data_IF_013898147381
#
_entry.id   IF_013898147381
#
_cell.length_a   1.000
_cell.length_b   1.000
_cell.length_c   1.000
_cell.angle_alpha   90.00
_cell.angle_beta   90.00
_cell.angle_gamma   90.00
#
_symmetry.space_group_name_H-M   'P 1'
#
loop_
_entity.id
_entity.type
_entity.pdbx_description
1 polymer ?
#
# COMPACT_ATOMS: atom_id res chain seq x y z
N UNK A 1 8.29 -31.27 15.87
CA UNK A 1 8.09 -30.09 16.21
C UNK A 1 6.03 -30.32 16.06
N UNK A 2 5.74 -29.97 17.13
CA UNK A 2 4.11 -30.39 17.15
C UNK A 2 3.75 -29.03 16.60
N UNK A 3 2.69 -29.16 15.47
CA UNK A 3 2.21 -28.34 14.69
C UNK A 3 0.85 -28.29 15.68
N UNK A 4 0.91 -27.07 15.92
CA UNK A 4 -0.67 -26.31 16.53
C UNK A 4 -2.16 -26.67 15.34
N UNK A 5 -2.80 -26.79 15.66
CA UNK A 5 -3.92 -27.12 14.30
C UNK A 5 -4.23 -25.40 14.68
N UNK A 6 -5.09 -24.89 13.66
CA UNK A 6 -5.75 -23.95 12.94
C UNK A 6 -6.74 -23.94 13.72
N UNK A 7 -7.58 -23.34 14.32
CA UNK A 7 -8.46 -23.36 14.89
C UNK A 7 -9.38 -22.66 13.44
N UNK A 8 -10.99 -23.04 13.93
CA UNK A 8 -11.76 -22.49 12.58
C UNK A 8 -11.88 -21.05 12.46
N UNK A 9 -11.33 -20.16 13.45
CA UNK A 9 -11.45 -18.62 13.13
C UNK A 9 -10.39 -18.50 13.15
N UNK A 10 -9.76 -18.74 13.31
CA UNK A 10 -7.70 -18.57 12.45
C UNK A 10 -8.12 -19.16 10.75
N UNK A 11 -8.87 -20.44 10.51
CA UNK A 11 -8.63 -20.69 8.87
C UNK A 11 -9.95 -19.50 8.26
N UNK A 12 -10.74 -18.67 9.31
CA UNK A 12 -11.80 -17.83 8.29
C UNK A 12 -10.84 -16.73 8.25
N UNK A 13 -9.96 -16.45 8.85
CA UNK A 13 -9.10 -14.87 8.59
C UNK A 13 -8.26 -15.13 7.56
N UNK A 14 -7.39 -16.26 7.48
CA UNK A 14 -6.88 -16.85 6.31
C UNK A 14 -7.93 -16.61 4.80
N UNK A 15 -8.54 -17.12 4.94
CA UNK A 15 -9.25 -17.25 4.26
C UNK A 15 -9.87 -16.15 3.09
N UNK A 16 -10.78 -15.11 4.43
CA UNK A 16 -11.10 -13.87 4.11
C UNK A 16 -9.55 -13.07 3.56
N UNK A 17 -8.30 -13.06 4.00
CA UNK A 17 -7.19 -12.37 3.51
C UNK A 17 -6.93 -12.91 2.27
N UNK A 18 -6.73 -14.28 1.89
CA UNK A 18 -6.30 -14.69 0.90
C UNK A 18 -7.39 -14.37 -0.29
N UNK A 19 -9.00 -14.16 -0.09
CA UNK A 19 -9.87 -14.15 -0.74
C UNK A 19 -9.67 -12.64 -1.65
N UNK A 20 -9.46 -11.76 -0.40
CA UNK A 20 -9.55 -10.58 -0.70
C UNK A 20 -8.14 -10.06 -1.66
N UNK A 21 -7.06 -10.75 -1.23
CA UNK A 21 -5.43 -10.34 -1.32
C UNK A 21 -5.83 -11.18 -3.25
N UNK A 22 -6.41 -11.59 -3.31
CA UNK A 22 -6.35 -12.62 -5.05
C UNK A 22 -7.40 -11.46 -6.09
N UNK A 23 -8.54 -11.10 -5.29
CA UNK A 23 -9.02 -9.98 -5.89
C UNK A 23 -8.82 -8.52 -6.65
N UNK A 24 -8.25 -8.22 -5.36
CA UNK A 24 -7.58 -6.36 -5.46
C UNK A 24 -6.36 -6.82 -6.34
N UNK A 25 -5.36 -7.80 -6.28
CA UNK A 25 -4.50 -8.23 -7.33
C UNK A 25 -4.95 -8.15 -8.66
N UNK A 26 -6.23 -9.05 -9.21
CA UNK A 26 -6.42 -9.25 -10.30
C UNK A 26 -7.12 -7.83 -11.05
N UNK A 27 -7.67 -6.82 -9.77
CA UNK A 27 -8.73 -6.13 -10.43
C UNK A 27 -7.45 -4.89 -10.66
N UNK A 28 -6.36 -5.12 -10.31
CA UNK A 28 -4.89 -3.94 -10.42
C UNK A 28 -4.56 -4.60 -11.65
N UNK A 29 -4.46 -5.73 -11.88
CA UNK A 29 -3.75 -5.84 -13.28
C UNK A 29 -5.20 -6.11 -14.16
N UNK A 30 -6.12 -6.21 -14.15
CA UNK A 30 -7.23 -5.81 -15.28
C UNK A 30 -7.08 -4.26 -15.60
N UNK A 31 -6.65 -3.12 -14.64
CA UNK A 31 -6.83 -1.97 -14.96
C UNK A 31 -5.38 -1.72 -15.34
N UNK A 32 -4.36 -2.68 -15.12
CA UNK A 32 -2.94 -2.39 -16.06
C UNK A 32 -3.27 -2.47 -17.67
N UNK A 33 -3.95 -3.30 -17.93
CA UNK A 33 -3.90 -4.27 -18.97
C UNK A 33 -5.50 -3.39 -19.88
N UNK A 34 -5.94 -2.78 -18.90
CA UNK A 34 -7.08 -1.46 -19.80
C UNK A 34 -6.23 -0.53 -19.73
N UNK A 35 -4.92 0.25 -19.18
CA UNK A 35 -4.41 0.99 -19.61
C UNK A 35 -3.73 0.84 -20.54
N UNK A 36 -2.93 -0.49 -20.95
CA UNK A 36 -2.49 -0.88 -22.08
C UNK A 36 -2.88 -0.85 -23.17
N UNK A 37 -4.01 -1.53 -23.02
CA UNK A 37 -4.99 -1.42 -24.39
C UNK A 37 -5.77 -0.04 -24.41
N UNK A 38 -6.10 0.75 -23.63
CA UNK A 38 -6.39 2.29 -24.12
C UNK A 38 -4.88 3.17 -24.84
N UNK A 39 -3.84 2.52 -23.80
CA UNK A 39 -2.52 3.46 -25.38
C UNK A 39 -2.06 2.88 -26.34
N UNK A 40 -2.45 1.29 -26.48
CA UNK A 40 -2.08 0.73 -27.72
C UNK A 40 -3.29 1.10 -28.97
N UNK A 41 -4.67 1.48 -28.66
CA UNK A 41 -5.95 1.76 -29.35
C UNK A 41 -6.18 3.04 -29.63
N UNK A 42 -5.27 3.87 -28.64
CA UNK A 42 -4.72 5.39 -28.56
C UNK A 42 -3.30 5.29 -29.68
N UNK A 43 -3.80 5.38 -31.15
CA UNK A 43 -2.82 6.04 -32.06
C UNK A 43 -2.32 7.60 -32.13
N UNK A 44 -2.46 8.13 -30.85
CA UNK A 44 -2.16 9.58 -30.72
C UNK A 44 -0.70 9.47 -31.24
N UNK A 45 0.15 8.72 -31.24
CA UNK A 45 1.22 8.53 -31.70
C UNK A 45 1.18 8.33 -33.53
N UNK A 46 0.42 7.51 -33.33
CA UNK A 46 0.58 7.50 -35.46
C UNK A 46 -0.56 8.59 -35.78
N UNK A 47 -1.47 9.43 -35.01
CA UNK A 47 -1.90 11.01 -35.37
C UNK A 47 -0.60 11.88 -35.26
N UNK A 48 0.35 11.67 -34.49
CA UNK A 48 1.27 12.77 -34.00
C UNK A 48 2.33 12.37 -35.80
N UNK A 49 2.31 11.14 -35.82
CA UNK A 49 3.45 10.60 -36.87
C UNK A 49 2.94 11.67 -38.00
N UNK A 50 1.54 10.83 -38.71
CA UNK A 50 1.10 11.47 -40.00
C UNK A 50 0.89 13.19 -39.92
N UNK A 51 0.78 13.82 -39.03
CA UNK A 51 0.73 15.28 -38.75
C UNK A 51 2.20 15.93 -39.19
N UNK A 52 3.25 15.27 -38.33
CA UNK A 52 4.73 15.45 -38.70
C UNK A 52 4.73 14.61 -40.28
N UNK A 53 4.40 14.16 -41.15
CA UNK A 53 4.80 13.48 -42.08
C UNK A 53 3.95 14.49 -42.60
N UNK A 54 2.77 15.11 -42.77
CA UNK A 54 1.84 15.92 -43.28
C UNK A 54 2.92 17.23 -43.16
N UNK A 55 3.42 17.52 -41.96
CA UNK A 55 4.00 19.12 -42.01
C UNK A 55 5.42 18.80 -43.00
N UNK A 56 6.04 17.64 -43.24
CA UNK A 56 7.01 17.43 -43.41
C UNK A 56 7.17 17.77 -45.17
N UNK A 57 5.77 17.94 -45.73
CA UNK A 57 5.38 17.60 -47.62
C UNK A 57 4.89 19.24 -47.17
N UNK A 58 4.20 19.82 -46.56
CA UNK A 58 3.20 20.97 -47.01
C UNK A 58 3.84 22.10 -47.19
N UNK A 59 3.29 23.22 -47.74
CA UNK A 59 3.63 24.68 -47.86
C UNK A 59 3.52 25.11 -46.70
N UNK A 60 4.83 26.35 -46.69
CA UNK A 60 5.16 27.24 -45.62
C UNK A 60 3.51 28.10 -45.00
N UNK A 61 2.91 27.99 -45.72
CA UNK A 61 1.34 29.10 -45.43
C UNK A 61 0.53 27.79 -44.63
N UNK A 62 0.95 26.79 -44.76
CA UNK A 62 -0.13 25.56 -43.83
C UNK A 62 0.63 24.77 -42.65
N UNK A 63 1.83 25.11 -42.52
CA UNK A 63 2.71 24.62 -41.28
C UNK A 63 2.26 25.60 -39.93
N UNK A 64 1.62 26.95 -39.59
CA UNK A 64 1.13 26.87 -38.72
C UNK A 64 -0.02 26.44 -37.94
N UNK A 65 -1.17 25.93 -39.15
CA UNK A 65 -1.62 25.03 -38.90
C UNK A 65 -2.08 23.56 -37.89
N UNK A 66 -0.78 22.97 -38.71
CA UNK A 66 -0.50 21.33 -38.47
C UNK A 66 0.49 21.72 -37.15
N UNK A 67 1.17 22.85 -37.05
CA UNK A 67 1.77 22.90 -35.41
C UNK A 67 1.15 23.12 -34.13
N UNK A 68 -0.49 23.69 -34.92
CA UNK A 68 -1.17 23.98 -33.23
C UNK A 68 -2.40 22.80 -33.07
N UNK A 69 -2.36 22.13 -33.72
CA UNK A 69 -2.88 20.94 -34.26
C UNK A 69 -1.94 19.61 -33.14
N UNK A 70 -0.56 19.93 -33.63
CA UNK A 70 0.40 19.03 -32.96
C UNK A 70 0.25 19.47 -31.27
N UNK A 71 0.17 20.56 -31.61
CA UNK A 71 0.70 21.22 -29.63
C UNK A 71 -0.58 20.92 -29.27
N UNK A 72 -2.06 21.08 -30.09
CA UNK A 72 -3.15 20.45 -29.48
C UNK A 72 -3.29 19.25 -28.58
N UNK A 73 -3.15 18.17 -29.83
CA UNK A 73 -2.73 17.11 -29.47
C UNK A 73 -1.94 16.46 -28.12
N UNK A 74 -0.45 16.76 -28.18
CA UNK A 74 0.20 16.94 -27.34
C UNK A 74 -0.62 17.47 -25.66
N UNK A 75 -1.21 18.65 -25.83
CA UNK A 75 -2.02 19.25 -24.23
C UNK A 75 -2.90 17.98 -24.50
N UNK A 76 -3.65 17.53 -24.92
CA UNK A 76 -4.51 16.63 -24.46
C UNK A 76 -4.04 15.20 -24.20
N UNK A 77 -2.99 15.09 -24.14
CA UNK A 77 -1.95 13.49 -24.10
C UNK A 77 -1.60 13.99 -22.61
N UNK A 78 -0.84 15.12 -22.43
CA UNK A 78 0.24 15.89 -21.31
C UNK A 78 -1.39 16.21 -19.93
N UNK A 79 -3.03 15.95 -20.63
CA UNK A 79 -3.87 16.64 -19.44
C UNK A 79 -4.21 14.72 -18.92
N UNK A 80 -3.86 13.64 -19.47
CA UNK A 80 -4.16 12.40 -19.18
C UNK A 80 -2.81 11.86 -18.24
N UNK A 81 -3.01 12.83 -17.19
CA UNK A 81 -1.46 11.72 -16.00
C UNK A 81 -2.69 11.18 -15.29
N UNK A 82 -2.28 9.97 -15.41
CA UNK A 82 -3.27 8.78 -14.75
C UNK A 82 -2.52 8.65 -13.78
N UNK A 83 -2.73 8.54 -12.69
CA UNK A 83 -2.32 8.87 -11.40
C UNK A 83 -2.02 6.94 -10.90
N UNK A 84 -0.78 6.97 -10.23
CA UNK A 84 -0.07 5.69 -10.79
C UNK A 84 -0.89 4.30 -9.76
N UNK A 85 -0.51 3.19 -10.24
CA UNK A 85 -1.36 2.25 -9.57
C UNK A 85 -0.62 1.47 -8.81
N UNK A 86 -0.95 0.65 -7.85
CA UNK A 86 -0.18 0.17 -7.15
C UNK A 86 0.36 -1.13 -7.38
N UNK A 87 1.45 -1.58 -7.13
CA UNK A 87 2.53 -2.72 -7.76
C UNK A 87 1.40 -4.07 -7.53
N UNK A 88 0.71 -4.56 -8.25
CA UNK A 88 0.74 -6.11 -8.23
C UNK A 88 1.32 -7.10 -7.31
N UNK A 89 2.65 -7.05 -6.78
CA UNK A 89 3.37 -8.01 -6.47
C UNK A 89 3.08 -7.62 -5.02
N UNK A 90 3.14 -6.37 -4.19
CA UNK A 90 2.54 -6.00 -2.86
C UNK A 90 1.92 -4.96 -2.79
N UNK A 91 0.41 -4.85 -3.32
CA UNK A 91 -0.51 -3.55 -3.52
C UNK A 91 -0.34 -3.07 -2.02
N UNK A 92 -0.48 -3.56 -0.94
CA UNK A 92 -0.77 -2.97 0.44
C UNK A 92 -0.19 -4.27 1.53
N UNK A 93 0.19 -3.41 2.50
CA UNK A 93 0.47 -4.25 3.58
C UNK A 93 -0.29 -4.49 4.80
N UNK A 94 -1.54 -3.47 5.09
CA UNK A 94 -2.30 -3.62 6.30
C UNK A 94 -4.09 -3.48 5.96
N UNK A 95 -4.65 -4.10 6.37
CA UNK A 95 -6.10 -4.28 6.43
C UNK A 95 -6.64 -3.74 7.64
N UNK A 96 -7.62 -2.96 7.63
CA UNK A 96 -7.69 -2.39 8.82
C UNK A 96 -9.66 -2.06 8.48
N UNK A 97 -10.66 -2.59 9.77
CA UNK A 97 -11.76 -2.32 9.97
C UNK A 97 -12.13 -1.16 10.44
N UNK A 98 -12.66 -0.66 10.27
CA UNK A 98 -13.66 0.87 11.51
C UNK A 98 -14.88 0.55 11.25
N UNK A 99 -15.53 1.02 12.47
CA UNK A 99 -16.75 1.27 12.71
C UNK A 99 -17.35 2.85 13.60
N UNK A 100 -18.24 3.50 12.27
CA UNK A 100 -18.32 4.67 12.84
C UNK A 100 -19.53 4.44 12.59
N UNK A 101 -20.65 5.21 13.95
CA UNK A 101 -22.04 5.54 13.79
C UNK A 101 -22.72 4.05 13.18
N UNK A 102 -21.93 3.01 13.99
CA UNK A 102 -22.67 1.75 13.58
C UNK A 102 -22.44 1.05 12.06
N UNK A 103 -21.98 1.76 11.49
CA UNK A 103 -21.37 1.13 9.91
C UNK A 103 -20.10 1.27 9.77
N UNK A 104 -20.10 -0.23 9.25
CA UNK A 104 -18.31 -0.50 9.17
C UNK A 104 -18.03 -0.54 7.82
N UNK A 105 -16.60 0.10 7.42
CA UNK A 105 -15.82 0.11 6.69
C UNK A 105 -14.46 -0.33 6.81
N UNK A 106 -14.07 -1.52 5.51
CA UNK A 106 -12.60 -1.74 5.35
C UNK A 106 -12.19 -0.82 4.47
N UNK A 107 -10.92 -0.80 4.60
CA UNK A 107 -9.88 0.12 4.15
C UNK A 107 -8.18 -0.69 4.50
N UNK A 108 -7.58 -0.56 3.35
CA UNK A 108 -6.05 -1.15 3.01
C UNK A 108 -5.38 0.05 2.78
N UNK A 109 -4.09 -0.29 3.47
CA UNK A 109 -2.99 0.99 3.22
C UNK A 109 -1.64 0.28 2.55
N UNK A 110 -1.39 0.93 1.53
CA UNK A 110 -0.19 0.78 0.97
C UNK A 110 0.61 2.21 0.54
N UNK A 111 1.30 1.40 -0.45
CA UNK A 111 2.30 2.93 -0.47
C UNK A 111 1.69 3.90 -2.06
N UNK A 112 0.53 3.56 -2.62
CA UNK A 112 -0.56 3.76 -3.71
C UNK A 112 -1.62 3.70 -3.67
N UNK A 113 -2.71 4.55 -4.09
CA UNK A 113 -4.52 4.98 -3.75
C UNK A 113 -4.51 3.88 -4.96
N UNK A 114 -5.39 3.02 -4.51
CA UNK A 114 -6.96 2.60 -5.46
C UNK A 114 -8.04 2.47 -5.02
N UNK A 115 -9.06 3.46 -5.12
CA UNK A 115 -9.73 3.79 -4.96
C UNK A 115 -10.82 3.09 -5.68
N UNK A 116 -10.85 2.19 -6.88
CA UNK A 116 -11.58 1.50 -7.58
C UNK A 116 -12.29 0.38 -7.15
N UNK A 117 -11.97 -0.36 -6.47
CA UNK A 117 -12.44 -1.29 -5.42
C UNK A 117 -12.92 -0.34 -4.37
N UNK A 118 -14.30 -0.43 -4.69
CA UNK A 118 -14.86 0.79 -2.88
C UNK A 118 -15.39 0.03 -1.95
N UNK A 119 -15.39 -1.46 -1.99
CA UNK A 119 -15.82 -2.11 -0.32
C UNK A 119 -14.39 -2.35 0.18
N UNK A 120 -13.16 -2.02 -0.20
CA UNK A 120 -11.77 -2.18 0.71
C UNK A 120 -10.97 -1.13 0.07
N UNK A 121 -10.84 0.10 -0.60
CA UNK A 121 -10.10 1.05 -1.30
C UNK A 121 -8.59 0.53 -0.18
N UNK A 122 -7.68 0.51 -1.62
CA UNK A 122 -6.45 1.09 -1.23
C UNK A 122 -5.98 2.73 -0.90
N UNK A 123 -5.58 2.69 0.22
CA UNK A 123 -4.94 3.96 0.80
C UNK A 123 -3.50 4.33 0.68
N UNK A 124 -3.13 5.29 0.44
CA UNK A 124 -2.03 6.01 0.41
C UNK A 124 -1.54 6.46 2.19
N UNK A 125 -0.61 5.25 2.37
CA UNK A 125 -0.49 5.44 4.22
C UNK A 125 0.38 6.69 4.66
N UNK A 126 1.02 7.45 3.87
CA UNK A 126 1.72 8.62 4.05
C UNK A 126 1.55 9.75 3.69
N UNK A 127 0.07 9.31 2.78
CA UNK A 127 -0.57 10.91 2.84
C UNK A 127 -2.28 11.19 3.58
N UNK A 128 -2.88 10.10 3.97
CA UNK A 128 -4.04 9.72 4.06
C UNK A 128 -4.14 9.89 5.71
N UNK A 129 -5.28 10.74 6.50
CA UNK A 129 -5.30 11.14 7.60
C UNK A 129 -5.93 9.41 8.20
N UNK A 130 -6.53 8.49 7.67
CA UNK A 130 -7.04 7.08 8.28
C UNK A 130 -5.68 6.26 8.31
N UNK A 131 -4.51 6.35 7.87
CA UNK A 131 -3.21 5.45 8.49
C UNK A 131 -2.52 6.21 10.27
N UNK A 132 -2.87 7.26 10.51
CA UNK A 132 -3.14 7.51 12.25
C UNK A 132 -3.89 6.37 13.08
N UNK A 133 -5.52 6.14 12.19
CA UNK A 133 -5.90 5.71 13.08
C UNK A 133 -5.11 4.01 13.54
N UNK A 134 -4.43 3.22 12.41
CA UNK A 134 -3.61 1.78 12.13
C UNK A 134 -2.57 2.15 12.97
N UNK A 135 -1.83 3.55 13.07
CA UNK A 135 -0.53 3.38 14.13
C UNK A 135 -0.69 3.58 15.25
N UNK A 136 -1.53 4.62 15.88
CA UNK A 136 -2.35 5.10 17.22
C UNK A 136 -2.99 4.07 17.72
N UNK A 137 -3.88 3.61 17.09
CA UNK A 137 -4.41 2.54 17.91
C UNK A 137 -4.88 0.93 17.67
N UNK A 138 -4.95 0.05 18.16
CA UNK A 138 -4.93 -1.28 18.74
C UNK A 138 -6.55 -2.16 18.55
N UNK A 139 -6.59 -2.76 18.00
CA UNK A 139 -7.90 -3.91 17.41
C UNK A 139 -9.06 -3.78 18.63
N UNK A 140 -10.07 -3.61 18.71
CA UNK A 140 -11.01 -3.23 19.63
C UNK A 140 -11.17 -2.10 20.37
N UNK A 141 -9.85 -0.84 20.03
CA UNK A 141 -10.01 0.60 21.06
C UNK A 141 -10.96 1.21 20.42
N UNK A 142 -11.41 2.58 20.59
CA UNK A 142 -12.20 3.50 20.20
C UNK A 142 -11.24 4.45 20.08
N UNK A 143 -10.94 4.99 18.97
CA UNK A 143 -10.54 6.47 18.04
C UNK A 143 -11.32 7.77 18.10
N UNK A 144 -10.17 8.81 18.39
CA UNK A 144 -11.13 9.55 18.26
C UNK A 144 -9.71 10.48 17.68
N UNK A 145 -9.48 10.99 15.90
CA UNK A 145 -9.13 11.56 15.64
C UNK A 145 -9.27 12.55 14.17
N UNK A 146 -8.30 13.88 14.07
CA UNK A 146 -8.91 15.01 13.15
C UNK A 146 -8.80 14.64 11.94
N UNK A 147 -9.80 14.85 10.98
CA UNK A 147 -9.71 14.35 9.68
C UNK A 147 -9.78 15.90 9.27
N UNK A 148 -9.47 16.30 7.89
CA UNK A 148 -10.01 17.27 6.91
C UNK A 148 -11.53 17.94 7.24
N UNK A 149 -11.60 18.78 8.16
CA UNK A 149 -13.11 19.49 8.24
C UNK A 149 -14.10 18.26 9.03
N UNK A 150 -13.25 17.84 9.85
CA UNK A 150 -14.36 16.37 10.63
C UNK A 150 -13.46 15.95 11.62
N UNK A 151 -14.23 15.96 13.11
CA UNK A 151 -13.71 14.51 14.00
C UNK A 151 -14.18 13.61 13.56
N UNK A 152 -13.25 12.30 13.26
CA UNK A 152 -13.90 10.97 13.04
C UNK A 152 -13.57 10.16 14.63
N UNK A 153 -14.95 9.70 14.79
CA UNK A 153 -15.16 8.90 16.13
C UNK A 153 -15.89 7.37 15.71
N UNK A 154 -15.03 6.42 16.35
CA UNK A 154 -15.46 5.22 16.17
C UNK A 154 -14.71 4.13 16.90
N UNK A 155 -14.76 2.87 16.18
CA UNK A 155 -13.87 1.67 16.95
C UNK A 155 -13.20 1.14 15.86
N UNK A 156 -11.89 0.94 16.36
CA UNK A 156 -11.09 -0.19 15.05
C UNK A 156 -11.43 -1.78 15.32
N UNK A 157 -12.67 -2.02 14.82
CA UNK A 157 -13.11 -3.90 14.81
C UNK A 157 -11.95 -4.65 14.27
N UNK A 158 -11.30 -4.70 13.12
CA UNK A 158 -10.43 -5.89 12.95
C UNK A 158 -8.77 -4.61 12.20
N UNK A 159 -7.54 -4.50 12.68
CA UNK A 159 -6.45 -4.49 12.43
C UNK A 159 -5.22 -5.48 11.97
N UNK A 160 -4.74 -6.04 11.00
CA UNK A 160 -4.26 -6.98 9.74
C UNK A 160 -3.20 -6.25 9.84
N UNK A 161 -1.81 -6.91 9.52
CA UNK A 161 -0.53 -6.97 9.01
C UNK A 161 -0.54 -7.49 8.11
N UNK A 162 -0.62 -7.76 6.95
CA UNK A 162 -0.33 -8.96 5.64
C UNK A 162 1.02 -8.45 4.73
N UNK A 163 1.36 -9.82 4.59
CA UNK A 163 2.58 -9.91 3.61
C UNK A 163 2.44 -10.26 2.68
N UNK A 164 2.33 -9.28 1.39
CA UNK A 164 2.31 -9.98 0.04
C UNK A 164 3.72 -9.85 -0.71
N UNK A 165 3.81 -11.08 -1.37
CA UNK A 165 5.40 -10.73 -1.82
C UNK A 165 5.17 -11.55 -3.74
N UNK A 166 5.68 -10.92 -4.14
CA UNK A 166 5.44 -11.88 -5.81
C UNK A 166 3.62 -12.54 -5.69
N UNK A 167 3.28 -11.29 -5.97
CA UNK A 167 1.36 -11.70 -5.91
C UNK A 167 0.25 -12.79 -5.13
N UNK A 168 1.17 -13.17 -4.20
CA UNK A 168 0.58 -13.96 -3.33
C UNK A 168 1.07 -13.36 -1.79
N UNK A 169 -0.39 -13.84 -1.00
CA UNK A 169 -0.55 -13.89 0.62
C UNK A 169 0.47 -14.94 1.41
N UNK A 170 1.76 -14.27 2.03
CA UNK A 170 2.23 -15.55 3.16
C UNK A 170 2.37 -14.97 4.19
N UNK A 171 1.81 -13.75 4.44
CA UNK A 171 2.24 -13.81 5.96
C UNK A 171 0.75 -13.15 6.65
N UNK A 172 0.09 -13.17 7.71
CA UNK A 172 -1.04 -12.59 8.30
C UNK A 172 -0.82 -12.42 9.60
N UNK A 173 -0.61 -11.56 10.47
CA UNK A 173 -0.74 -10.67 11.84
C UNK A 173 -2.21 -10.50 11.99
N UNK A 174 -2.85 -10.90 13.12
CA UNK A 174 -4.09 -10.58 13.02
C UNK A 174 -4.45 -11.28 14.43
N UNK A 175 -5.00 -9.94 15.68
CA UNK A 175 -5.57 -10.41 17.47
C UNK A 175 -4.19 -11.06 17.98
N UNK A 176 -3.19 -10.46 17.93
CA UNK A 176 -1.67 -10.74 18.66
C UNK A 176 -1.39 -12.40 17.77
N UNK A 177 -2.13 -13.11 17.22
CA UNK A 177 -1.87 -14.42 16.29
C UNK A 177 -0.47 -13.83 15.11
N UNK A 178 0.12 -15.15 14.86
CA UNK A 178 0.93 -14.68 13.60
C UNK A 178 0.27 -16.01 12.55
N UNK A 179 0.38 -15.57 11.68
CA UNK A 179 -0.03 -17.03 10.26
C UNK A 179 0.68 -16.94 8.98
N UNK A 180 2.00 -17.94 8.64
CA UNK A 180 2.37 -17.82 7.63
C UNK A 180 2.13 -19.35 7.12
N UNK A 181 2.36 -18.65 5.58
CA UNK A 181 1.87 -20.10 4.40
C UNK A 181 3.74 -20.57 4.15
N UNK A 182 3.81 -21.67 4.08
CA UNK A 182 4.79 -22.63 3.86
C UNK A 182 4.48 -22.71 2.05
N UNK A 183 6.21 -23.09 1.78
CA UNK A 183 6.70 -23.53 0.34
C UNK A 183 5.22 -24.27 0.20
N UNK A 184 4.88 -25.33 0.19
CA UNK A 184 3.53 -26.58 0.11
C UNK A 184 2.57 -25.51 0.10
N UNK A 185 2.63 -24.68 0.21
CA UNK A 185 0.92 -24.01 0.49
C UNK A 185 0.05 -23.97 1.65
N UNK A 186 0.85 -24.55 2.46
CA UNK A 186 -0.28 -24.75 3.69
C UNK A 186 0.34 -23.73 4.79
N UNK A 187 -1.14 -23.46 5.42
CA UNK A 187 -0.74 -22.42 6.44
C UNK A 187 -0.75 -22.95 7.64
N UNK A 188 0.15 -22.16 8.80
CA UNK A 188 0.75 -22.83 9.61
C UNK A 188 0.56 -21.25 10.92
N UNK A 189 0.14 -21.75 12.01
CA UNK A 189 0.66 -20.57 13.38
C UNK A 189 2.50 -20.46 13.43
N UNK A 190 2.25 -19.24 13.06
CA UNK A 190 3.97 -18.69 13.40
C UNK A 190 4.25 -18.46 14.80
N UNK A 191 5.18 -19.53 15.96
CA UNK A 191 4.95 -19.22 17.57
C UNK A 191 6.79 -18.17 17.03
N UNK A 192 6.99 -17.94 16.31
CA UNK A 192 8.21 -17.07 16.37
C UNK A 192 7.78 -15.40 16.38
N UNK A 193 6.03 -15.51 16.32
CA UNK A 193 5.19 -14.21 17.06
C UNK A 193 5.98 -12.85 16.83
N UNK A 194 5.78 -12.25 15.58
CA UNK A 194 5.62 -10.90 15.48
C UNK A 194 5.17 -9.85 16.42
N UNK A 195 5.97 -9.00 16.92
CA UNK A 195 6.09 -8.20 18.16
C UNK A 195 5.57 -6.57 17.04
N UNK A 196 4.63 -6.24 16.98
CA UNK A 196 4.23 -5.69 16.19
C UNK A 196 4.75 -3.70 16.79
N UNK A 197 6.10 -4.00 17.25
CA UNK A 197 6.24 -2.77 17.94
C UNK A 197 8.44 -2.66 17.88
N UNK A 198 8.61 -2.15 17.07
CA UNK A 198 10.02 -1.10 17.20
C UNK A 198 10.08 -0.16 18.34
N UNK A 199 9.52 -0.56 19.89
CA UNK A 199 9.66 -0.33 21.13
C UNK A 199 11.10 0.54 21.18
N UNK A 200 11.04 1.71 21.10
CA UNK A 200 12.62 2.24 21.18
C UNK A 200 12.58 2.30 22.80
N UNK A 201 13.95 0.67 23.20
CA UNK A 201 14.65 0.85 24.39
C UNK A 201 15.96 0.22 24.11
N UNK A 202 17.02 0.83 24.77
CA UNK A 202 18.25 -0.10 24.60
C UNK A 202 17.83 -1.67 25.18
N UNK A 203 17.40 -2.46 24.88
CA UNK A 203 17.16 -3.62 24.99
C UNK A 203 15.89 -4.36 24.34
N UNK A 204 15.17 -3.38 23.77
CA UNK A 204 13.65 -4.10 23.08
C UNK A 204 14.03 -4.39 21.57
N UNK A 205 15.18 -4.21 20.95
CA UNK A 205 15.34 -4.21 19.50
C UNK A 205 15.66 -5.08 19.34
N UNK A 206 15.05 -6.95 19.29
CA UNK A 206 15.23 -8.19 19.18
C UNK A 206 14.97 -8.19 17.41
N UNK A 207 16.14 -7.70 16.51
CA UNK A 207 16.23 -9.32 16.03
C UNK A 207 15.57 -9.53 14.62
N UNK A 208 14.43 -8.51 14.17
CA UNK A 208 13.70 -9.15 12.83
C UNK A 208 14.01 -7.83 12.05
N UNK A 209 14.42 -7.12 11.82
CA UNK A 209 14.97 -5.84 10.68
C UNK A 209 15.97 -6.08 9.99
N UNK A 210 16.32 -7.23 9.50
CA UNK A 210 17.23 -7.12 8.10
C UNK A 210 16.78 -7.33 6.70
N UNK A 211 17.03 -6.74 5.83
CA UNK A 211 16.62 -6.47 4.80
C UNK A 211 16.09 -7.72 3.73
N UNK A 212 14.71 -7.62 3.96
CA UNK A 212 14.04 -8.39 2.53
C UNK A 212 14.12 -9.96 2.45
N UNK A 213 14.56 -10.77 2.99
CA UNK A 213 14.15 -11.92 3.82
C UNK A 213 15.09 -11.91 5.34
N UNK A 214 14.32 -11.98 6.74
CA UNK A 214 14.47 -12.42 7.38
C UNK A 214 15.35 -13.53 7.65
N UNK A 215 16.13 -13.70 9.16
CA UNK A 215 16.99 -14.92 9.49
C UNK A 215 16.02 -16.19 9.25
N UNK A 216 15.14 -16.06 8.94
CA UNK A 216 13.91 -17.02 8.26
C UNK A 216 13.84 -17.35 6.64
N UNK A 217 14.75 -16.86 5.82
CA UNK A 217 14.67 -16.77 4.35
C UNK A 217 13.29 -16.89 3.62
N UNK A 218 12.58 -16.25 4.47
CA UNK A 218 11.02 -15.83 4.34
C UNK A 218 10.42 -14.47 4.22
N UNK A 219 9.87 -14.45 2.80
CA UNK A 219 8.85 -13.05 3.29
C UNK A 219 8.66 -12.51 4.60
N UNK A 220 9.51 -11.72 4.83
CA UNK A 220 9.03 -10.68 6.36
C UNK A 220 7.94 -9.41 5.57
N UNK A 221 7.22 -9.49 6.82
CA UNK A 221 6.45 -8.11 7.01
C UNK A 221 7.42 -6.29 6.62
N UNK A 222 6.10 -5.81 5.45
CA UNK A 222 6.79 -4.66 5.31
C UNK A 222 7.40 -3.31 6.21
N UNK A 223 8.30 -2.79 5.86
CA UNK A 223 8.98 -2.21 6.96
C UNK A 223 7.90 -0.87 8.04
N UNK A 224 7.05 -0.46 6.80
CA UNK A 224 5.65 1.27 7.03
C UNK A 224 4.86 0.31 7.82
N UNK A 225 4.61 -1.21 7.89
CA UNK A 225 3.93 -1.57 8.76
C UNK A 225 4.25 -1.88 10.21
N UNK A 226 5.69 -1.18 10.60
CA UNK A 226 6.33 -1.73 12.06
C UNK A 226 6.43 -0.34 12.55
N UNK A 227 6.07 0.39 12.22
CA UNK A 227 6.20 1.69 12.98
C UNK A 227 5.74 2.25 13.66
N UNK A 228 6.23 2.55 15.08
CA UNK A 228 5.55 3.31 16.14
C UNK A 228 5.15 4.37 15.59
N UNK A 229 4.30 4.56 16.68
CA UNK A 229 3.35 6.08 16.58
C UNK A 229 4.72 7.15 15.89
N UNK A 230 5.44 7.76 16.96
CA UNK A 230 6.34 8.88 16.75
C UNK A 230 7.41 8.54 15.74
N UNK A 231 7.47 7.17 15.29
CA UNK A 231 8.16 7.05 13.58
C UNK A 231 7.48 7.30 13.03
N UNK A 232 6.04 7.01 12.90
CA UNK A 232 5.12 7.21 11.67
C UNK A 232 4.77 8.86 11.87
N UNK A 233 4.89 9.44 13.25
CA UNK A 233 4.75 11.00 13.08
C UNK A 233 5.46 11.71 12.72
N UNK A 234 6.69 11.51 12.61
CA UNK A 234 8.51 11.76 11.93
C UNK A 234 8.24 11.29 10.35
N UNK A 235 7.65 10.78 9.83
CA UNK A 235 7.61 10.31 8.46
C UNK A 235 6.55 11.28 7.84
N UNK A 236 5.66 11.54 8.73
CA UNK A 236 4.53 12.09 8.01
C UNK A 236 4.18 13.67 8.45
N UNK A 237 5.26 14.27 8.99
CA UNK A 237 5.54 15.70 9.55
C UNK A 237 5.21 16.28 8.18
N UNK A 238 5.67 17.82 7.97
CA UNK A 238 5.81 18.71 7.03
C UNK A 238 7.14 18.96 6.51
N UNK A 239 7.03 18.83 5.68
CA UNK A 239 8.51 18.99 4.88
C UNK A 239 9.37 19.76 5.59
N UNK A 240 9.01 21.24 5.85
CA UNK A 240 9.69 22.87 6.48
C UNK A 240 10.10 22.60 7.16
N UNK A 241 10.19 21.41 8.28
CA UNK A 241 10.50 21.34 9.58
C UNK A 241 12.13 20.55 9.83
N UNK A 242 13.13 20.99 9.95
CA UNK A 242 14.04 20.42 10.30
C UNK A 242 14.02 19.46 11.38
N UNK A 243 14.47 17.74 11.24
CA UNK A 243 14.60 16.90 11.64
C UNK A 243 15.50 16.35 12.47
N UNK A 244 15.66 15.90 13.65
CA UNK A 244 16.79 15.72 14.45
C UNK A 244 16.14 14.60 14.98
N UNK A 245 17.00 13.53 14.45
CA UNK A 245 16.68 11.85 14.88
C UNK A 245 17.86 11.35 15.69
N UNK A 246 17.60 11.53 16.94
CA UNK A 246 18.56 10.92 18.18
C UNK A 246 17.82 9.31 18.14
N UNK A 247 18.92 8.34 18.54
CA UNK A 247 18.58 7.00 18.67
C UNK A 247 19.55 5.84 19.06
N UNK A 248 19.84 5.72 19.77
CA UNK A 248 20.97 3.82 20.35
C UNK A 248 20.83 3.31 19.31
N UNK A 249 22.05 2.20 18.38
CA UNK A 249 21.89 1.35 17.80
C UNK A 249 20.62 0.66 17.93
N UNK A 250 20.15 0.00 16.37
CA UNK A 250 19.43 -0.70 16.15
C UNK A 250 17.58 0.17 16.69
N UNK A 251 17.29 1.02 16.67
CA UNK A 251 16.22 1.06 16.75
C UNK A 251 15.45 2.46 15.84
N UNK A 252 16.10 1.75 14.58
CA UNK A 252 15.08 1.97 13.30
C UNK A 252 15.55 3.47 12.49
N UNK A 253 16.54 4.18 13.22
CA UNK A 253 17.01 5.66 12.40
C UNK A 253 17.39 5.40 10.94
N UNK A 254 17.75 4.44 10.33
CA UNK A 254 17.98 4.29 9.11
C UNK A 254 16.62 4.19 8.27
N UNK A 255 15.81 3.59 8.84
CA UNK A 255 14.32 3.01 8.16
C UNK A 255 14.11 4.50 8.17
N UNK A 256 13.74 5.22 9.04
CA UNK A 256 13.21 6.60 8.87
C UNK A 256 13.76 7.37 8.04
N UNK A 257 15.19 7.63 8.03
CA UNK A 257 15.71 8.16 6.98
C UNK A 257 16.00 7.94 5.33
N UNK A 258 15.05 6.73 5.35
CA UNK A 258 14.72 5.82 3.97
C UNK A 258 13.56 6.20 2.88
N UNK A 259 12.84 6.47 4.24
CA UNK A 259 11.75 6.95 3.80
C UNK A 259 10.50 8.15 3.50
#
# INVERSE_FOLDING_TARGET
>A
MTREPLSQEDLAIIAEEETRCAQIIQAIRDKFEARRAAQNVESAGERLEVLREEASTAKSADLPALFDQMNTQRAIMGLRKQDPLPDPRAPYFAHLCLEENGKRRDVLLGHQSFLEWRNSPIIDWKHAPVSRIFFNYREGEDYEEEFPGRIARGTVIKRRVVTIHNSQLYRIHAGGKSFRKLESGEWIFDKQGFTPTLTGGAGSANRTLQSGLGLTNTPAPEVSALLDPDQFRLLTADYDDPLLVLGGAGCGKTTIALH
#
